data_IF_124862314839
#
_entry.id   IF_124862314839
#
_cell.length_a   1.000
_cell.length_b   1.000
_cell.length_c   1.000
_cell.angle_alpha   90.00
_cell.angle_beta   90.00
_cell.angle_gamma   90.00
#
_symmetry.space_group_name_H-M   'P 1'
#
loop_
_entity.id
_entity.type
_entity.pdbx_description
1 polymer ?
#
# COMPACT_ATOMS: atom_id res chain seq x y z
N UNK A 1 -13.18 16.85 0.71
CA UNK A 1 -13.12 15.32 0.39
C UNK A 1 -14.27 15.38 0.08
N UNK A 2 -14.99 14.64 -1.25
CA UNK A 2 -16.27 14.12 -1.31
C UNK A 2 -16.36 12.90 -0.84
N UNK A 3 -17.49 12.81 0.36
CA UNK A 3 -18.39 11.55 0.79
C UNK A 3 -18.74 10.25 -0.05
N UNK A 4 -17.95 9.10 -0.06
CA UNK A 4 -18.83 8.72 -1.42
C UNK A 4 -19.41 7.45 -0.37
N UNK A 5 -20.91 7.67 -0.31
CA UNK A 5 -21.52 6.64 0.29
C UNK A 5 -21.73 5.59 -0.06
N UNK A 6 -20.96 4.50 0.84
CA UNK A 6 -20.78 3.04 0.65
C UNK A 6 -21.49 1.89 1.79
N UNK A 7 -21.92 2.61 2.52
CA UNK A 7 -22.99 2.04 3.70
C UNK A 7 -23.65 1.01 3.28
N UNK A 8 -24.12 0.95 2.21
CA UNK A 8 -25.32 -0.37 1.37
C UNK A 8 -24.71 -1.19 0.53
N UNK A 9 -23.41 -1.27 0.52
CA UNK A 9 -22.78 -1.88 0.15
C UNK A 9 -22.55 -3.09 0.71
N UNK A 10 -22.37 -5.14 0.56
CA UNK A 10 -21.90 -5.66 1.65
C UNK A 10 -20.65 -5.48 1.35
N UNK A 11 -20.00 -6.34 2.36
CA UNK A 11 -18.69 -6.76 2.43
C UNK A 11 -17.75 -7.03 1.13
N UNK A 12 -18.69 -8.35 0.45
CA UNK A 12 -18.39 -8.39 -0.79
C UNK A 12 -18.50 -7.68 -1.88
N UNK A 13 -19.73 -6.94 -1.97
CA UNK A 13 -19.27 -5.61 -2.79
C UNK A 13 -18.04 -4.64 -2.94
N UNK A 14 -17.90 -3.89 -1.63
CA UNK A 14 -16.81 -3.53 -1.21
C UNK A 14 -15.67 -3.76 -1.59
N UNK A 15 -15.33 -4.94 -1.40
CA UNK A 15 -14.43 -5.58 -1.88
C UNK A 15 -14.34 -5.48 -3.77
N UNK A 16 -15.14 -5.98 -4.13
CA UNK A 16 -15.45 -5.75 -6.00
C UNK A 16 -15.27 -4.37 -6.32
N UNK A 17 -16.06 -3.28 -5.80
CA UNK A 17 -15.51 -1.61 -5.84
C UNK A 17 -14.76 -1.73 -5.77
N UNK A 18 -13.46 -1.87 -4.78
CA UNK A 18 -12.17 -1.56 -4.44
C UNK A 18 -10.76 -2.09 -5.41
N UNK A 19 -11.46 -3.32 -6.32
CA UNK A 19 -10.80 -3.86 -7.57
C UNK A 19 -11.24 -3.02 -8.52
N UNK A 20 -12.23 -2.73 -9.08
CA UNK A 20 -12.59 -1.66 -10.02
C UNK A 20 -12.02 -0.56 -9.80
N UNK A 21 -12.28 0.41 -8.53
CA UNK A 21 -11.39 1.45 -8.35
C UNK A 21 -9.87 1.91 -8.40
N UNK A 22 -9.31 0.28 -8.32
CA UNK A 22 -7.57 -0.19 -8.47
C UNK A 22 -7.49 0.31 -9.47
N UNK A 23 -8.14 -0.60 -10.85
CA UNK A 23 -8.09 -0.49 -11.94
C UNK A 23 -8.42 -0.12 -12.87
N UNK A 24 -9.05 1.10 -12.53
CA UNK A 24 -9.77 2.58 -12.64
C UNK A 24 -8.49 3.47 -13.05
N UNK A 25 -7.58 3.37 -12.00
CA UNK A 25 -6.14 4.32 -11.75
C UNK A 25 -5.18 3.67 -12.87
N UNK A 26 -5.05 5.18 -13.67
CA UNK A 26 -4.10 4.92 -15.06
C UNK A 26 -2.33 5.83 -14.16
N UNK A 27 -1.31 4.75 -14.03
CA UNK A 27 -0.09 5.41 -13.78
C UNK A 27 0.19 6.97 -14.60
N UNK A 28 -0.42 7.40 -15.78
CA UNK A 28 -0.11 8.56 -16.15
C UNK A 28 -0.81 9.21 -15.23
N UNK A 29 -2.16 9.14 -14.82
CA UNK A 29 -2.44 9.96 -14.06
C UNK A 29 -2.50 10.34 -12.18
N UNK A 30 -1.33 9.51 -11.94
CA UNK A 30 -0.27 9.48 -10.48
C UNK A 30 0.70 9.10 -10.60
N UNK A 31 1.33 10.70 -11.87
CA UNK A 31 2.98 10.76 -12.23
C UNK A 31 3.78 10.81 -10.64
N UNK A 32 4.49 10.25 -10.77
CA UNK A 32 5.78 10.29 -9.37
C UNK A 32 6.40 11.36 -9.46
N UNK A 33 7.33 12.25 -8.72
CA UNK A 33 7.95 13.07 -8.66
C UNK A 33 9.53 12.03 -9.39
N UNK A 34 10.32 12.87 -10.22
CA UNK A 34 11.70 12.61 -10.57
C UNK A 34 12.40 11.92 -9.05
N UNK A 35 12.15 12.57 -8.08
CA UNK A 35 12.74 11.97 -6.54
C UNK A 35 12.37 10.74 -5.96
N UNK A 36 10.79 10.51 -6.16
CA UNK A 36 10.13 9.37 -5.72
C UNK A 36 10.21 8.02 -6.99
N UNK A 37 10.70 8.44 -8.13
CA UNK A 37 11.05 7.17 -9.31
C UNK A 37 12.55 7.03 -8.65
N UNK A 38 13.36 8.07 -8.69
CA UNK A 38 14.54 7.80 -8.49
C UNK A 38 14.74 6.74 -6.78
N UNK A 39 14.10 7.20 -5.73
CA UNK A 39 13.97 6.29 -4.51
C UNK A 39 13.39 4.67 -4.69
N UNK A 40 12.10 4.62 -5.53
CA UNK A 40 11.42 2.66 -5.83
C UNK A 40 12.97 2.18 -6.51
N UNK A 41 13.38 3.03 -7.79
CA UNK A 41 14.84 2.58 -8.31
C UNK A 41 15.84 1.55 -7.64
N UNK A 42 16.45 2.44 -6.38
CA UNK A 42 16.97 2.82 -5.29
C UNK A 42 16.45 1.17 -4.63
N UNK A 43 15.53 1.14 -4.44
CA UNK A 43 14.83 0.12 -3.74
C UNK A 43 14.91 -1.52 -4.30
N UNK A 44 14.52 -1.36 -5.35
CA UNK A 44 14.12 -2.21 -6.31
C UNK A 44 15.52 -3.15 -6.56
N UNK A 45 16.28 -2.34 -6.99
CA UNK A 45 17.77 -2.70 -6.85
C UNK A 45 18.80 -2.88 -5.40
N UNK A 46 18.36 -2.51 -4.45
CA UNK A 46 18.91 -2.79 -3.02
C UNK A 46 17.48 -4.01 -2.16
N UNK A 47 16.72 -4.81 -2.91
CA UNK A 47 16.07 -5.16 -2.31
C UNK A 47 16.06 -6.51 -1.29
N UNK A 48 16.93 -7.44 -2.35
CA UNK A 48 17.42 -8.57 -2.01
C UNK A 48 18.62 -8.52 -1.19
N UNK A 49 19.55 -7.37 -0.89
CA UNK A 49 20.34 -7.10 0.45
C UNK A 49 19.54 -6.34 1.55
N UNK A 50 18.97 -5.59 1.10
CA UNK A 50 17.38 -4.95 2.31
C UNK A 50 16.80 -5.81 2.82
N UNK A 51 16.34 -7.38 2.50
CA UNK A 51 15.51 -7.95 2.77
C UNK A 51 16.46 -8.64 3.84
N UNK A 52 17.61 -8.76 4.56
CA UNK A 52 18.63 -9.04 4.84
C UNK A 52 18.63 -8.76 6.42
N UNK A 53 18.25 -7.55 6.25
CA UNK A 53 17.55 -6.33 7.54
C UNK A 53 16.92 -6.28 8.26
N UNK A 54 15.22 -6.98 6.97
CA UNK A 54 14.47 -7.15 7.70
C UNK A 54 13.68 -7.92 8.73
N UNK A 55 12.95 -7.92 9.52
CA UNK A 55 12.01 -8.89 10.26
C UNK A 55 10.45 -9.18 9.90
N UNK A 56 10.22 -10.68 10.32
CA UNK A 56 9.14 -10.97 9.91
C UNK A 56 8.12 -9.90 10.47
N UNK A 57 7.01 -9.83 9.34
CA UNK A 57 6.13 -8.91 9.50
C UNK A 57 5.07 -8.87 10.91
N UNK A 58 5.57 -10.41 11.28
CA UNK A 58 4.29 -10.47 12.17
C UNK A 58 5.47 -10.68 13.88
N UNK A 59 6.33 -10.42 13.25
CA UNK A 59 7.23 -9.86 14.76
C UNK A 59 6.89 -8.38 15.27
N UNK A 60 7.40 -7.37 13.69
CA UNK A 60 7.07 -6.16 13.60
C UNK A 60 5.23 -6.16 14.47
N UNK A 61 4.30 -6.39 13.84
CA UNK A 61 3.19 -6.52 14.76
C UNK A 61 3.10 -6.82 15.82
N UNK A 62 3.79 -7.45 16.17
CA UNK A 62 4.02 -8.18 17.77
C UNK A 62 4.27 -7.24 18.32
N UNK A 63 5.64 -6.37 18.05
CA UNK A 63 5.96 -5.12 18.37
C UNK A 63 5.18 -3.94 18.43
N UNK A 64 4.49 -3.60 17.98
CA UNK A 64 3.63 -2.44 17.47
C UNK A 64 2.44 -2.50 18.74
N UNK A 65 1.95 -4.14 18.54
CA UNK A 65 0.65 -4.10 19.67
C UNK A 65 1.34 -4.02 21.06
N UNK A 66 2.56 -4.51 21.51
CA UNK A 66 3.42 -4.48 22.68
C UNK A 66 3.15 -2.41 23.35
N UNK A 67 3.68 -2.14 22.14
CA UNK A 67 3.95 -0.52 22.53
C UNK A 67 2.71 0.43 22.50
N UNK A 68 1.72 0.07 21.74
CA UNK A 68 0.43 1.34 21.03
C UNK A 68 -0.76 0.04 21.71
N UNK A 69 -0.55 -1.01 21.44
CA UNK A 69 -2.15 -1.35 21.90
C UNK A 69 -2.63 -1.70 23.00
#
# INVERSE_FOLDING_TARGET
>A
MPILPFEHLTAEERLTLIDELWESLDHQDISLTETQEAEIDRRQATADEDVKHGIPAEELIAKLRQRYG
#
